data_IF_463886916971
#
_entry.id   IF_463886916971
#
_cell.length_a   1.000
_cell.length_b   1.000
_cell.length_c   1.000
_cell.angle_alpha   90.00
_cell.angle_beta   90.00
_cell.angle_gamma   90.00
#
_symmetry.space_group_name_H-M   'P 1'
#
loop_
_entity.id
_entity.type
_entity.pdbx_description
1 polymer ?
#
# COMPACT_ATOMS: atom_id res chain seq x y z
N UNK A 1 25.04 16.42 -15.62
CA UNK A 1 23.96 15.83 -14.27
C UNK A 1 22.88 15.56 -14.51
N UNK A 2 23.03 13.88 -14.97
CA UNK A 2 21.14 13.56 -15.08
C UNK A 2 20.43 13.68 -14.02
N UNK A 3 19.19 14.64 -13.68
CA UNK A 3 18.86 14.89 -12.20
C UNK A 3 18.55 13.07 -11.70
N UNK A 4 18.67 12.89 -10.85
CA UNK A 4 18.21 11.63 -9.35
C UNK A 4 17.29 11.90 -10.32
N UNK A 5 16.15 10.73 -10.41
CA UNK A 5 14.78 10.80 -10.43
C UNK A 5 14.42 9.88 -9.01
N UNK A 6 13.73 11.03 -8.33
CA UNK A 6 13.80 9.88 -6.86
C UNK A 6 12.40 9.37 -7.52
N UNK A 7 12.55 7.82 -7.16
CA UNK A 7 11.77 7.21 -7.40
C UNK A 7 10.47 7.33 -6.85
N UNK A 8 9.36 7.09 -7.29
CA UNK A 8 8.17 7.73 -6.73
C UNK A 8 7.31 6.21 -6.71
N UNK A 9 7.09 6.06 -5.39
CA UNK A 9 6.16 4.56 -5.14
C UNK A 9 4.81 5.50 -4.90
N UNK A 10 3.44 5.01 -5.64
CA UNK A 10 2.87 5.96 -5.92
C UNK A 10 1.68 4.46 -5.50
N UNK A 11 0.17 4.65 -4.64
CA UNK A 11 -0.46 3.84 -4.64
C UNK A 11 -1.86 4.67 -3.82
N UNK A 12 -2.98 3.18 -4.37
CA UNK A 12 -4.38 3.94 -3.97
C UNK A 12 -5.05 2.55 -3.41
N UNK A 13 -5.56 2.42 -2.08
CA UNK A 13 -6.31 1.89 -1.61
C UNK A 13 -8.06 1.78 -1.68
N UNK A 14 -8.33 0.66 -1.56
CA UNK A 14 -9.76 0.51 -1.33
C UNK A 14 -10.05 -0.80 -0.15
N UNK A 15 -11.02 -0.71 0.61
CA UNK A 15 -10.98 -1.44 1.79
C UNK A 15 -12.19 -2.26 1.67
N UNK A 16 -12.31 -3.00 1.78
CA UNK A 16 -13.94 -3.42 1.86
C UNK A 16 -14.15 -5.23 3.07
N UNK A 17 -15.21 -4.58 4.07
CA UNK A 17 -15.58 -5.97 4.91
C UNK A 17 -15.68 -6.93 4.12
N UNK A 18 -15.76 -8.23 3.79
CA UNK A 18 -16.40 -9.51 3.48
C UNK A 18 -16.65 -10.19 4.64
N UNK A 19 -17.55 -11.55 3.88
CA UNK A 19 -17.91 -12.23 4.63
C UNK A 19 -17.01 -13.00 5.83
N UNK A 20 -17.12 -12.69 6.81
CA UNK A 20 -15.89 -13.10 7.98
C UNK A 20 -14.84 -12.85 8.02
N UNK A 21 -14.63 -11.44 7.71
CA UNK A 21 -13.46 -10.95 7.82
C UNK A 21 -12.91 -9.25 7.01
N UNK A 22 -11.70 -9.02 6.26
CA UNK A 22 -11.50 -7.89 5.97
C UNK A 22 -10.92 -8.01 4.58
N UNK A 23 -11.09 -7.11 3.28
CA UNK A 23 -10.42 -7.12 2.20
C UNK A 23 -9.41 -6.26 2.28
N UNK A 24 -7.84 -6.38 2.10
CA UNK A 24 -7.13 -5.39 1.95
C UNK A 24 -6.97 -4.84 0.35
N UNK A 25 -6.48 -4.26 -0.35
CA UNK A 25 -6.17 -4.24 -1.39
C UNK A 25 -5.79 -2.70 -2.01
N UNK A 26 -4.73 -3.24 -2.94
CA UNK A 26 -4.12 -1.96 -3.59
C UNK A 26 -3.67 -2.44 -5.20
N UNK A 27 -3.77 -0.88 -5.77
CA UNK A 27 -3.05 -0.52 -6.76
C UNK A 27 -1.46 -0.20 -6.42
N UNK A 28 -0.34 -0.34 -6.74
CA UNK A 28 0.67 0.03 -6.68
C UNK A 28 1.80 0.63 -7.82
N UNK A 29 2.08 1.47 -7.67
CA UNK A 29 2.07 2.50 -9.04
C UNK A 29 4.20 2.57 -8.69
N UNK A 30 5.08 2.13 -9.35
CA UNK A 30 6.13 2.28 -9.60
C UNK A 30 6.53 2.76 -10.75
N UNK A 31 7.95 3.35 -10.81
CA UNK A 31 8.82 3.39 -12.14
C UNK A 31 8.79 2.61 -12.99
N UNK A 32 8.52 3.03 -14.69
CA UNK A 32 7.84 2.21 -16.30
C UNK A 32 9.38 1.38 -16.43
N UNK A 33 10.59 1.40 -15.84
CA UNK A 33 11.57 0.75 -15.85
C UNK A 33 11.94 -0.55 -15.29
N UNK A 34 10.92 -0.78 -13.94
CA UNK A 34 10.47 -1.40 -13.03
C UNK A 34 10.02 -2.55 -13.46
N UNK A 35 9.06 -2.16 -14.73
CA UNK A 35 8.11 -3.23 -15.39
C UNK A 35 8.49 -4.60 -15.82
N UNK A 36 8.54 -5.90 -15.35
CA UNK A 36 8.69 -7.00 -15.83
C UNK A 36 9.64 -7.76 -14.90
N UNK A 37 9.81 -6.89 -13.38
CA UNK A 37 10.60 -7.74 -12.36
C UNK A 37 9.73 -8.02 -11.59
N UNK A 38 7.97 -7.80 -11.24
CA UNK A 38 7.09 -8.22 -10.59
C UNK A 38 7.70 -9.34 -9.69
N UNK A 39 7.79 -9.85 -8.68
CA UNK A 39 8.09 -11.26 -8.37
C UNK A 39 6.82 -11.19 -6.94
N UNK A 40 6.48 -12.36 -6.41
CA UNK A 40 5.98 -12.82 -5.05
C UNK A 40 6.64 -13.57 -4.67
N UNK A 41 7.38 -13.14 -3.28
CA UNK A 41 8.37 -13.68 -2.24
C UNK A 41 7.66 -14.67 -1.70
N UNK A 42 8.29 -15.60 -1.02
CA UNK A 42 7.86 -16.75 0.02
C UNK A 42 8.48 -16.69 1.17
N UNK A 43 8.37 -16.56 2.49
CA UNK A 43 9.23 -16.44 3.55
C UNK A 43 8.78 -16.87 4.70
N UNK A 44 9.97 -17.80 5.18
CA UNK A 44 9.59 -18.41 6.60
C UNK A 44 10.93 -18.24 7.31
N UNK A 45 10.72 -19.16 8.84
CA UNK A 45 11.65 -18.67 9.40
C UNK A 45 11.26 -19.07 10.60
N UNK A 46 12.23 -19.22 12.26
CA UNK A 46 11.82 -20.26 13.11
C UNK A 46 11.61 -18.53 13.82
N UNK A 47 11.12 -17.18 13.61
CA UNK A 47 11.00 -16.42 14.55
C UNK A 47 9.92 -15.24 13.59
N UNK A 48 9.27 -15.82 12.20
CA UNK A 48 8.56 -15.44 11.74
C UNK A 48 7.40 -16.01 11.11
N UNK A 49 6.50 -15.84 10.95
CA UNK A 49 5.06 -16.44 10.31
C UNK A 49 5.27 -16.49 9.03
N UNK A 50 4.99 -17.76 8.33
CA UNK A 50 5.42 -17.92 6.80
C UNK A 50 4.34 -16.55 5.95
N UNK A 51 5.47 -16.35 5.13
CA UNK A 51 4.76 -14.91 4.72
C UNK A 51 4.76 -14.95 3.02
N UNK A 52 4.07 -14.30 2.46
CA UNK A 52 3.87 -14.02 0.82
C UNK A 52 3.65 -12.26 0.57
N UNK A 53 4.71 -11.79 -0.08
CA UNK A 53 5.05 -10.37 -0.26
C UNK A 53 5.22 -10.25 -1.53
N UNK A 54 4.52 -9.15 -2.09
CA UNK A 54 4.42 -8.70 -3.25
C UNK A 54 6.04 -8.22 -3.55
N UNK A 55 6.97 -7.96 -4.29
CA UNK A 55 7.90 -7.41 -4.65
C UNK A 55 8.40 -7.27 -6.08
N UNK A 56 9.91 -6.53 -6.31
CA UNK A 56 10.12 -6.26 -7.47
C UNK A 56 11.43 -7.35 -7.10
N UNK A 57 12.24 -7.64 -8.42
CA UNK A 57 13.63 -8.12 -8.57
C UNK A 57 14.54 -7.12 -7.74
N UNK A 58 15.33 -7.47 -6.82
CA UNK A 58 16.35 -7.08 -6.09
C UNK A 58 15.59 -5.87 -5.00
N UNK A 59 14.59 -6.22 -5.23
CA UNK A 59 14.00 -5.39 -3.70
C UNK A 59 13.89 -6.54 -2.82
N UNK A 60 13.66 -6.31 -1.45
CA UNK A 60 13.26 -7.41 -0.48
C UNK A 60 11.73 -7.31 -0.05
N UNK A 61 11.06 -6.18 -0.47
CA UNK A 61 9.28 -6.15 -0.31
C UNK A 61 8.95 -5.35 -0.60
N UNK A 62 7.57 -5.07 -0.80
CA UNK A 62 6.47 -3.61 -1.21
C UNK A 62 5.48 -4.10 -0.35
N UNK A 63 4.10 -4.91 -0.45
CA UNK A 63 3.55 -5.26 0.37
C UNK A 63 3.04 -6.68 0.44
N UNK A 64 2.32 -7.33 1.91
CA UNK A 64 2.35 -8.66 1.94
C UNK A 64 1.15 -9.25 2.75
N UNK A 65 1.06 -10.26 3.14
CA UNK A 65 0.21 -11.08 4.22
C UNK A 65 1.30 -11.97 5.00
N UNK A 66 0.62 -12.66 6.03
CA UNK A 66 1.70 -13.48 6.97
C UNK A 66 0.26 -14.89 7.10
N UNK A 67 1.21 -15.78 7.95
CA UNK A 67 -0.19 -17.18 7.83
C UNK A 67 -0.54 -16.63 9.54
N UNK A 68 -0.29 -15.55 9.95
CA UNK A 68 -0.63 -14.97 11.24
C UNK A 68 -2.30 -14.19 11.30
N UNK A 69 -2.47 -14.12 9.91
CA UNK A 69 -3.51 -13.54 9.18
C UNK A 69 -3.24 -11.28 9.58
N UNK A 70 -2.01 -11.24 9.51
CA UNK A 70 -1.92 -10.21 9.16
C UNK A 70 -1.17 -9.72 7.86
N UNK A 71 -2.07 -8.94 7.34
CA UNK A 71 -1.69 -8.50 5.63
C UNK A 71 -1.17 -6.68 6.00
N UNK A 72 -0.40 -6.14 5.50
CA UNK A 72 0.08 -4.87 5.66
C UNK A 72 -0.02 -4.34 3.97
N UNK A 73 0.02 -3.25 4.14
CA UNK A 73 -0.38 -2.28 2.93
C UNK A 73 0.83 -0.89 3.08
N UNK A 74 1.28 -0.37 2.08
CA UNK A 74 1.95 0.96 2.15
C UNK A 74 1.27 1.77 1.07
N UNK A 75 1.40 2.96 1.19
CA UNK A 75 1.97 4.30 0.34
C UNK A 75 2.97 5.33 0.78
N UNK A 76 3.59 5.68 -0.56
CA UNK A 76 4.56 6.76 0.06
C UNK A 76 3.69 8.10 0.45
N UNK A 77 4.24 8.43 1.23
CA UNK A 77 3.62 10.22 1.27
C UNK A 77 4.70 10.86 1.62
N UNK A 78 4.58 11.42 0.28
CA UNK A 78 6.22 12.58 0.05
C UNK A 78 6.25 13.85 0.78
N UNK A 79 5.06 14.06 1.35
CA UNK A 79 4.63 15.66 1.94
C UNK A 79 5.14 15.76 3.18
N UNK A 80 5.78 14.04 4.49
CA UNK A 80 6.25 14.38 5.42
C UNK A 80 7.67 14.63 5.49
N UNK A 81 8.34 14.84 6.74
CA UNK A 81 9.29 14.87 6.97
C UNK A 81 10.04 13.61 6.99
N UNK A 82 11.13 13.58 6.39
CA UNK A 82 11.78 12.26 5.71
C UNK A 82 13.50 12.45 6.98
N UNK A 83 14.03 11.52 7.00
CA UNK A 83 15.03 11.07 8.28
C UNK A 83 16.35 10.22 7.77
N UNK A 84 17.49 10.50 6.95
CA UNK A 84 18.54 10.14 6.60
C UNK A 84 18.76 9.03 7.70
N UNK A 85 18.75 8.45 8.82
CA UNK A 85 19.25 7.39 10.03
C UNK A 85 17.66 7.02 10.12
N UNK A 86 16.82 6.75 9.48
CA UNK A 86 15.85 6.11 9.64
C UNK A 86 16.06 4.54 8.94
N UNK A 87 14.89 3.90 9.00
CA UNK A 87 14.57 2.36 8.43
C UNK A 87 14.27 2.98 6.85
N UNK A 88 15.10 2.31 6.18
CA UNK A 88 14.24 2.73 4.52
C UNK A 88 13.18 1.73 4.42
N UNK A 89 12.22 2.43 3.31
CA UNK A 89 10.49 1.53 3.27
C UNK A 89 10.40 0.55 2.95
N UNK A 90 11.41 -0.41 2.20
CA UNK A 90 11.78 -1.91 1.55
C UNK A 90 11.95 -2.82 2.86
N UNK A 91 12.31 -1.98 4.08
CA UNK A 91 12.35 -2.78 5.14
C UNK A 91 11.02 -3.07 6.04
N UNK A 92 10.16 -2.05 6.29
CA UNK A 92 9.39 -1.38 6.69
C UNK A 92 8.48 -2.62 6.95
N UNK A 93 7.70 -3.08 5.57
CA UNK A 93 6.53 -3.87 5.69
C UNK A 93 7.24 -5.52 6.36
N UNK A 94 8.03 -5.86 5.86
CA UNK A 94 8.44 -7.41 6.12
C UNK A 94 8.58 -6.73 7.91
N UNK A 95 9.42 -5.75 8.36
CA UNK A 95 9.47 -5.73 9.81
C UNK A 95 8.16 -5.69 10.63
N UNK A 96 6.80 -5.46 10.02
CA UNK A 96 5.64 -5.14 10.29
C UNK A 96 5.17 -6.44 10.16
N UNK A 97 5.45 -7.35 9.02
CA UNK A 97 4.70 -8.91 8.76
C UNK A 97 5.35 -9.88 9.50
N UNK A 98 6.45 -9.64 10.63
CA UNK A 98 6.97 -10.26 11.11
C UNK A 98 5.71 -10.34 12.75
N UNK A 99 4.91 -9.45 12.58
CA UNK A 99 4.05 -9.17 13.92
C UNK A 99 2.86 -10.93 13.73
N UNK A 100 2.22 -11.15 14.30
CA UNK A 100 0.88 -12.08 14.78
C UNK A 100 -0.26 -11.72 14.78
N UNK A 101 -0.06 -10.27 15.02
CA UNK A 101 -1.61 -9.68 14.88
C UNK A 101 -1.64 -8.08 15.02
N UNK A 102 -2.13 -7.46 14.83
CA UNK A 102 -2.18 -5.81 14.17
C UNK A 102 -1.65 -4.72 15.12
N UNK A 103 -1.63 -5.10 16.48
CA UNK A 103 -1.21 -4.48 17.29
C UNK A 103 0.13 -4.84 17.14
N UNK A 104 0.69 -5.72 16.99
CA UNK A 104 1.56 -5.83 17.20
C UNK A 104 2.68 -5.26 15.93
N UNK A 105 2.06 -5.49 14.35
CA UNK A 105 2.30 -5.02 13.47
C UNK A 105 2.44 -3.34 13.35
N UNK A 106 1.29 -2.48 14.45
CA UNK A 106 1.45 -1.09 14.27
C UNK A 106 2.67 -0.67 15.46
N UNK A 107 2.60 -1.66 16.47
CA UNK A 107 3.85 -1.40 17.36
C UNK A 107 5.43 -1.29 17.17
N UNK A 108 5.00 -2.35 15.99
CA UNK A 108 6.49 -2.90 15.32
C UNK A 108 7.08 -1.26 14.10
N UNK A 109 5.75 -1.04 13.60
CA UNK A 109 6.23 0.36 12.79
C UNK A 109 6.41 1.86 13.36
N UNK A 110 5.26 2.23 14.87
CA UNK A 110 5.70 2.72 15.81
C UNK A 110 7.13 2.61 16.32
N UNK A 111 7.61 1.94 17.18
CA UNK A 111 9.19 2.02 17.14
C UNK A 111 10.06 1.93 16.41
N UNK A 112 9.70 2.13 15.28
CA UNK A 112 10.47 2.35 14.09
C UNK A 112 10.95 3.84 13.76
N UNK A 113 12.52 3.98 13.69
CA UNK A 113 11.93 5.58 12.89
C UNK A 113 12.76 5.32 11.09
N UNK A 114 11.45 6.00 10.95
CA UNK A 114 11.21 5.48 9.45
C UNK A 114 11.79 6.52 8.31
N UNK A 115 12.59 6.55 7.51
CA UNK A 115 13.05 7.30 6.83
C UNK A 115 12.78 7.97 5.80
N UNK A 116 11.22 7.86 5.46
CA UNK A 116 10.38 8.20 4.55
C UNK A 116 9.23 8.26 5.17
N UNK A 117 7.99 9.34 4.60
CA UNK A 117 6.88 9.56 5.13
C UNK A 117 6.06 8.13 4.17
N UNK A 118 5.46 7.69 5.05
CA UNK A 118 4.57 6.09 4.82
C UNK A 118 3.34 6.00 5.47
N UNK A 119 2.46 5.96 4.67
CA UNK A 119 1.26 5.39 4.88
C UNK A 119 1.03 3.61 5.83
N UNK A 120 0.93 3.36 6.49
CA UNK A 120 0.51 1.60 6.52
C UNK A 120 -0.98 1.44 6.76
N UNK A 121 -2.22 0.48 5.64
CA UNK A 121 -2.58 -0.41 6.08
C UNK A 121 -2.50 -1.35 6.74
N UNK A 122 -3.17 -2.03 7.82
CA UNK A 122 -3.23 -3.00 8.50
C UNK A 122 -4.17 -3.69 8.42
N UNK A 123 -4.48 -5.31 8.13
CA UNK A 123 -5.57 -5.69 8.04
C UNK A 123 -5.73 -6.80 8.66
N UNK A 124 -6.24 -7.45 9.65
CA UNK A 124 -6.37 -8.75 9.85
C UNK A 124 -7.87 -9.36 9.68
N UNK A 125 -8.32 -10.73 10.13
CA UNK A 125 -9.59 -11.12 10.19
C UNK A 125 -10.22 -9.73 11.06
N UNK A 126 -10.28 -9.50 12.17
CA UNK A 126 -10.77 -8.87 13.67
C UNK A 126 -10.77 -7.39 13.18
N UNK A 127 -9.70 -6.70 12.67
CA UNK A 127 -9.75 -5.05 12.20
C UNK A 127 -9.23 -4.68 11.22
N UNK A 128 -9.33 -3.49 11.28
CA UNK A 128 -8.61 -2.49 10.08
C UNK A 128 -7.80 -1.74 11.21
N UNK A 129 -6.36 -1.17 10.90
CA UNK A 129 -5.81 0.01 11.19
C UNK A 129 -5.11 0.79 10.03
N UNK A 130 -4.87 1.80 10.68
CA UNK A 130 -4.54 2.99 9.23
C UNK A 130 -2.71 3.75 10.28
N UNK A 131 -1.97 3.94 9.66
CA UNK A 131 -1.21 4.63 10.42
C UNK A 131 -0.11 5.59 9.67
N UNK A 132 -0.38 6.63 9.57
CA UNK A 132 0.90 7.07 9.27
C UNK A 132 2.06 7.75 9.52
N UNK A 133 3.20 7.06 9.17
CA UNK A 133 4.78 7.52 10.26
C UNK A 133 5.38 8.27 9.07
N UNK A 134 6.74 8.93 9.51
CA UNK A 134 7.06 10.03 9.20
C UNK A 134 8.53 9.80 10.25
N UNK A 135 9.31 10.82 10.02
CA UNK A 135 10.56 11.19 11.10
C UNK A 135 10.43 11.64 12.06
N UNK A 136 9.03 12.27 12.13
CA UNK A 136 8.67 12.59 13.79
C UNK A 136 8.04 11.36 14.38
N UNK A 137 7.37 10.46 13.77
CA UNK A 137 6.96 9.69 14.54
C UNK A 137 5.46 9.41 13.50
N UNK A 138 4.56 8.37 14.40
CA UNK A 138 3.62 7.98 13.74
C UNK A 138 1.86 8.45 13.91
N UNK A 139 1.51 8.35 13.76
CA UNK A 139 -0.32 8.94 13.42
C UNK A 139 -1.14 7.91 12.74
N UNK A 140 -1.96 7.70 13.88
CA UNK A 140 -3.07 6.69 13.66
C UNK A 140 -4.11 7.91 12.86
N UNK A 141 -4.90 7.29 11.84
CA UNK A 141 -6.14 7.23 11.29
C UNK A 141 -7.41 6.80 11.54
N UNK A 142 -8.25 7.46 11.89
CA UNK A 142 -9.13 6.89 13.12
C UNK A 142 -10.26 6.79 11.53
N UNK A 143 -10.82 5.53 11.52
CA UNK A 143 -11.64 5.00 10.41
C UNK A 143 -13.19 5.79 10.74
N UNK A 144 -13.56 5.60 9.42
CA UNK A 144 -15.40 5.86 10.03
C UNK A 144 -15.94 4.84 10.28
N UNK A 145 -17.19 5.21 10.70
CA UNK A 145 -17.95 3.70 11.42
C UNK A 145 -18.67 2.62 10.94
N UNK A 146 -17.74 3.50 9.27
CA UNK A 146 -18.24 2.11 8.21
C UNK A 146 -17.76 1.07 8.47
N UNK A 147 -16.22 1.17 9.08
CA UNK A 147 -15.12 0.64 9.41
C UNK A 147 -13.80 0.42 7.67
N UNK A 148 -14.15 1.29 7.00
CA UNK A 148 -13.69 1.40 5.63
C UNK A 148 -12.72 2.60 5.92
N UNK A 149 -11.17 1.53 5.03
CA UNK A 149 -10.22 2.85 4.82
C UNK A 149 -10.03 3.04 3.25
N UNK A 150 -10.44 4.36 3.37
CA UNK A 150 -9.66 4.95 1.32
C UNK A 150 -8.78 5.66 1.85
N UNK A 151 -7.55 5.41 1.64
CA UNK A 151 -6.19 6.28 1.43
C UNK A 151 -5.28 6.54 -0.52
N UNK A 152 -4.59 7.35 -0.16
CA UNK A 152 -3.33 7.63 -1.07
C UNK A 152 -2.58 7.80 -0.90
N UNK A 153 -1.63 9.18 -1.56
CA UNK A 153 -0.33 9.73 -1.45
C UNK A 153 -0.48 10.87 -0.68
N UNK A 154 -0.86 11.25 -0.46
CA UNK A 154 -1.47 12.84 0.76
C UNK A 154 -1.64 12.15 2.32
N UNK A 155 -1.02 13.05 3.61
CA UNK A 155 -1.23 12.44 5.19
C UNK A 155 -2.65 13.03 4.97
N UNK A 156 -3.37 12.48 5.77
CA UNK A 156 -5.08 12.27 6.37
C UNK A 156 -5.15 12.99 7.83
N UNK A 157 -4.13 12.15 8.50
CA UNK A 157 -3.78 12.29 9.87
C UNK A 157 -2.31 13.22 10.15
N UNK A 158 -1.25 12.65 9.99
CA UNK A 158 0.15 12.97 10.82
C UNK A 158 0.37 14.44 10.21
N UNK A 159 0.72 15.43 10.94
CA UNK A 159 0.90 16.73 11.16
C UNK A 159 2.30 16.88 10.77
N UNK A 160 3.27 15.90 10.57
CA UNK A 160 4.45 16.26 10.28
C UNK A 160 5.34 16.17 9.02
N UNK A 161 4.54 17.80 8.25
CA UNK A 161 4.73 18.02 7.20
C UNK A 161 5.90 18.83 6.70
N UNK A 162 6.34 18.45 5.61
CA UNK A 162 8.03 19.26 5.36
C UNK A 162 7.40 20.27 4.10
N UNK A 163 7.06 21.57 4.12
CA UNK A 163 6.50 22.59 3.95
C UNK A 163 7.08 22.80 2.50
N UNK A 164 8.28 22.65 2.32
CA UNK A 164 9.40 22.83 0.80
C UNK A 164 9.15 21.51 -0.13
N UNK A 165 8.83 20.55 1.10
CA UNK A 165 7.99 19.44 -0.04
C UNK A 165 6.78 19.20 -0.46
N UNK A 166 6.01 19.85 0.18
CA UNK A 166 4.25 20.36 -0.46
C UNK A 166 4.35 20.95 -0.89
N UNK A 167 4.76 21.98 -1.25
CA UNK A 167 4.86 23.06 -1.85
C UNK A 167 5.10 22.56 -3.53
N UNK A 168 6.23 21.66 -3.39
CA UNK A 168 7.12 20.91 -4.98
C UNK A 168 6.39 19.96 -5.04
N UNK A 169 5.25 19.41 -4.52
CA UNK A 169 4.88 18.29 -4.80
C UNK A 169 3.54 19.06 -5.40
N UNK A 170 2.47 20.19 -4.78
CA UNK A 170 1.63 21.13 -5.48
C UNK A 170 1.78 21.11 -7.00
N UNK A 171 3.33 21.90 -6.84
CA UNK A 171 3.43 22.60 -8.28
C UNK A 171 3.36 21.32 -9.20
N UNK A 172 3.89 20.01 -9.14
CA UNK A 172 4.17 18.89 -9.41
C UNK A 172 2.32 18.27 -10.01
N UNK A 173 1.40 18.27 -9.38
CA UNK A 173 0.63 18.35 -9.48
C UNK A 173 0.05 16.92 -8.40
N UNK A 174 1.46 16.24 -7.85
CA UNK A 174 1.21 15.16 -7.18
C UNK A 174 0.01 14.72 -6.33
N UNK A 175 0.24 16.27 -5.46
CA UNK A 175 -1.01 16.53 -4.16
C UNK A 175 -2.51 16.02 -4.78
N UNK A 176 -2.98 17.12 -5.87
CA UNK A 176 -3.79 17.18 -6.68
C UNK A 176 -4.66 15.65 -7.12
N UNK A 177 -3.46 14.91 -7.88
CA UNK A 177 -3.79 13.97 -8.35
C UNK A 177 -3.83 12.77 -7.06
N UNK A 178 -3.48 12.92 -5.58
CA UNK A 178 -3.85 12.07 -4.97
C UNK A 178 -4.94 12.19 -4.19
N UNK A 179 -5.76 13.41 -4.13
CA UNK A 179 -6.98 14.26 -3.84
C UNK A 179 -7.95 13.49 -4.95
N UNK A 180 -8.03 13.79 -6.00
CA UNK A 180 -8.75 13.45 -7.13
C UNK A 180 -9.20 11.83 -7.02
N UNK A 181 -7.69 10.89 -6.88
CA UNK A 181 -7.93 9.60 -6.86
C UNK A 181 -8.87 9.49 -5.51
N UNK A 182 -8.93 10.02 -4.17
CA UNK A 182 -9.19 9.50 -3.42
C UNK A 182 -10.94 10.06 -2.98
N UNK A 183 -11.36 10.91 -3.79
CA UNK A 183 -12.47 11.48 -4.18
C UNK A 183 -13.40 10.48 -5.02
N UNK A 184 -12.93 9.91 -6.25
CA UNK A 184 -13.15 8.89 -6.89
C UNK A 184 -13.34 7.28 -6.27
N UNK A 185 -12.29 7.38 -5.35
CA UNK A 185 -12.65 6.36 -4.36
C UNK A 185 -13.48 6.07 -3.42
N UNK A 186 -13.68 7.46 -3.11
CA UNK A 186 -15.38 7.57 -2.31
C UNK A 186 -16.31 7.30 -2.57
N UNK A 187 -16.74 7.65 -4.44
CA UNK A 187 -17.99 7.61 -4.64
C UNK A 187 -17.91 6.22 -5.22
N UNK A 188 -17.10 5.78 -5.45
CA UNK A 188 -16.69 4.15 -6.11
C UNK A 188 -17.15 3.34 -4.62
N UNK A 189 -16.52 3.84 -3.16
CA UNK A 189 -16.29 2.69 -2.35
C UNK A 189 -18.17 1.98 -1.75
N UNK A 190 -19.22 2.52 -2.18
CA UNK A 190 -20.43 2.67 -1.69
C UNK A 190 -21.06 1.24 -2.39
N UNK A 191 -20.74 1.16 -3.95
CA UNK A 191 -20.55 -0.09 -4.08
C UNK A 191 -19.84 -1.29 -3.90
N UNK A 192 -18.65 -0.94 -3.36
CA UNK A 192 -17.67 -2.51 -3.15
C UNK A 192 -18.14 -3.13 -1.75
N UNK A 193 -18.85 -4.07 -1.80
CA UNK A 193 -19.62 -5.56 -1.22
C UNK A 193 -18.28 -6.81 -1.25
N UNK A 194 -18.03 -6.88 -1.88
CA UNK A 194 -16.93 -8.36 -1.86
C UNK A 194 -15.72 -8.05 -2.61
N UNK A 195 -14.68 -8.63 -2.56
CA UNK A 195 -13.84 -8.96 -3.35
C UNK A 195 -13.61 -9.08 -4.27
N UNK A 196 -14.52 -9.32 -5.35
CA UNK A 196 -14.67 -9.50 -6.72
C UNK A 196 -14.89 -7.68 -7.01
N UNK A 197 -15.97 -7.16 -6.18
CA UNK A 197 -16.51 -5.70 -6.80
C UNK A 197 -15.02 -5.08 -6.81
N UNK A 198 -13.56 -5.31 -5.39
CA UNK A 198 -12.95 -4.44 -5.55
C UNK A 198 -11.64 -4.73 -6.71
N UNK A 199 -11.36 -5.98 -7.05
CA UNK A 199 -11.02 -6.59 -8.13
C UNK A 199 -11.51 -5.90 -9.79
N UNK A 200 -12.89 -5.73 -9.51
CA UNK A 200 -13.23 -5.04 -10.77
C UNK A 200 -12.49 -3.79 -10.94
N UNK A 201 -12.80 -3.38 -9.56
CA UNK A 201 -12.77 -1.64 -9.32
C UNK A 201 -11.05 -1.69 -9.85
N UNK A 202 -10.31 -2.16 -8.90
CA UNK A 202 -8.97 -2.41 -9.66
C UNK A 202 -8.52 -2.67 -11.23
N UNK A 203 -8.98 -3.32 -11.51
CA UNK A 203 -8.98 -3.47 -13.40
C UNK A 203 -9.80 -2.67 -14.22
N UNK A 204 -10.58 -1.88 -13.78
CA UNK A 204 -10.98 -0.71 -14.33
C UNK A 204 -9.75 0.15 -15.22
N UNK A 205 -9.82 -0.09 -16.56
CA UNK A 205 -8.78 0.61 -17.12
C UNK A 205 -8.90 2.21 -17.06
N UNK A 206 -10.18 2.87 -16.79
CA UNK A 206 -10.96 4.34 -17.12
C UNK A 206 -10.64 4.86 -15.82
N UNK A 207 -10.80 3.85 -14.47
CA UNK A 207 -10.56 4.45 -13.54
C UNK A 207 -9.48 5.01 -13.07
N UNK A 208 -8.82 6.19 -12.34
CA UNK A 208 -7.87 6.83 -12.12
C UNK A 208 -6.71 6.73 -11.02
N UNK A 209 -7.11 5.11 -10.71
CA UNK A 209 -6.90 4.22 -9.55
C UNK A 209 -5.30 3.59 -10.49
N UNK A 210 -5.44 3.57 -12.02
CA UNK A 210 -4.43 2.46 -12.45
C UNK A 210 -3.68 3.22 -13.67
N UNK A 211 -2.96 3.58 -13.13
CA UNK A 211 -1.38 4.43 -13.63
C UNK A 211 -0.82 3.81 -14.97
N UNK A 212 -0.98 4.54 -16.05
CA UNK A 212 -0.22 4.31 -17.22
C UNK A 212 1.23 5.34 -17.50
N UNK A 213 2.27 4.40 -17.69
CA UNK A 213 3.47 5.25 -18.03
C UNK A 213 3.47 6.16 -18.88
N UNK A 214 2.62 5.90 -20.57
CA UNK A 214 2.95 7.25 -21.17
C UNK A 214 1.86 7.98 -20.96
N UNK A 215 1.32 8.36 -19.66
CA UNK A 215 0.58 9.29 -19.08
C UNK A 215 1.03 9.89 -17.76
N UNK A 216 1.91 9.24 -17.35
CA UNK A 216 2.46 9.86 -15.69
C UNK A 216 3.43 9.79 -15.65
N UNK A 217 4.34 10.64 -16.49
CA UNK A 217 6.36 10.50 -16.32
C UNK A 217 6.68 9.59 -16.10
N UNK A 218 6.48 8.46 -16.98
CA UNK A 218 6.92 7.08 -16.73
C UNK A 218 6.74 6.27 -15.62
N UNK A 219 5.58 7.00 -14.86
CA UNK A 219 5.16 5.81 -13.79
C UNK A 219 4.15 5.27 -14.15
N UNK A 220 4.00 4.08 -13.77
CA UNK A 220 2.57 3.11 -14.14
C UNK A 220 2.30 1.93 -12.66
N UNK A 221 1.05 1.94 -12.71
CA UNK A 221 0.70 0.62 -11.59
C UNK A 221 1.38 -0.55 -12.27
N UNK A 222 2.50 -1.05 -11.28
CA UNK A 222 3.73 -1.86 -11.31
C UNK A 222 2.57 -3.43 -10.98
N UNK A 223 1.97 -3.31 -10.05
CA UNK A 223 1.05 -4.62 -9.20
C UNK A 223 -0.28 -4.22 -9.24
N UNK A 224 -1.14 -5.04 -8.60
CA UNK A 224 -2.22 -4.93 -8.11
C UNK A 224 -2.21 -6.27 -6.94
N UNK A 225 -2.62 -5.51 -5.64
CA UNK A 225 -2.82 -7.02 -4.59
C UNK A 225 -4.45 -7.22 -4.06
N UNK A 226 -4.70 -8.30 -3.85
CA UNK A 226 -5.89 -8.21 -2.97
C UNK A 226 -6.11 -9.42 -2.00
N UNK A 227 -5.35 -9.21 -0.38
CA UNK A 227 -5.36 -9.90 0.42
C UNK A 227 -6.81 -10.03 0.91
N UNK A 228 -7.18 -11.08 1.02
CA UNK A 228 -8.75 -11.62 2.19
C UNK A 228 -8.37 -12.46 3.35
N UNK A 229 -8.28 -10.99 4.13
CA UNK A 229 -8.13 -11.67 5.78
C UNK A 229 -9.46 -12.41 6.56
N UNK A 230 -9.39 -13.75 6.38
CA UNK A 230 -11.19 -14.33 6.83
C UNK A 230 -10.06 -15.28 7.87
N UNK A 231 -10.65 -16.33 8.13
CA UNK A 231 -10.36 -17.72 8.70
C UNK A 231 -9.38 -18.12 7.63
N UNK A 232 -9.39 -18.38 6.60
CA UNK A 232 -8.81 -18.80 5.51
C UNK A 232 -8.27 -17.83 4.64
N UNK A 233 -7.07 -17.17 4.68
CA UNK A 233 -6.62 -16.20 4.34
C UNK A 233 -6.67 -16.24 3.01
N UNK A 234 -6.76 -15.42 1.78
CA UNK A 234 -6.83 -15.61 0.46
C UNK A 234 -5.78 -14.39 -0.41
N UNK A 235 -4.84 -14.80 -0.92
CA UNK A 235 -3.88 -13.67 -1.58
C UNK A 235 -3.99 -13.23 -2.99
N UNK A 236 -4.38 -12.24 -3.55
CA UNK A 236 -4.08 -12.67 -4.92
C UNK A 236 -3.48 -11.36 -5.71
N UNK A 237 -2.74 -11.31 -6.43
CA UNK A 237 -1.93 -10.06 -6.99
C UNK A 237 -1.78 -10.33 -8.46
N UNK A 238 -1.80 -9.29 -9.24
CA UNK A 238 -1.31 -8.97 -10.73
C UNK A 238 -0.30 -8.44 -11.36
N UNK A 239 0.40 -8.23 -11.96
CA UNK A 239 1.59 -7.76 -12.53
C UNK A 239 0.96 -6.96 -12.97
N UNK A 240 1.39 -5.73 -13.24
CA UNK A 240 1.37 -4.65 -14.57
C UNK A 240 -0.29 -4.11 -13.94
N UNK A 241 -0.59 -2.91 -14.92
CA UNK A 241 -2.06 -2.18 -15.37
C UNK A 241 -3.05 -2.80 -15.78
N UNK A 242 -4.29 -2.64 -15.43
CA UNK A 242 -5.66 -2.87 -15.65
C UNK A 242 -5.23 -3.01 -16.97
N UNK A 243 -6.01 -4.78 -17.20
CA UNK A 243 -5.98 -5.33 -18.53
C UNK A 243 -4.90 -5.70 -19.09
N UNK A 244 -3.61 -5.92 -18.16
CA UNK A 244 -2.37 -6.57 -18.53
C UNK A 244 -2.09 -7.73 -17.53
N UNK A 245 -1.40 -8.85 -17.84
CA UNK A 245 -1.85 -9.88 -16.92
C UNK A 245 -3.52 -10.20 -16.45
N UNK A 246 -2.87 -11.46 -15.66
CA UNK A 246 -4.56 -12.14 -14.35
C UNK A 246 -4.01 -12.34 -13.25
N UNK A 247 -4.94 -12.37 -12.41
CA UNK A 247 -4.97 -12.67 -11.17
C UNK A 247 -4.44 -13.56 -10.83
N UNK A 248 -2.90 -14.02 -10.27
CA UNK A 248 -3.11 -15.55 -9.70
C UNK A 248 -2.79 -15.14 -8.30
N UNK A 249 -3.02 -16.63 -7.32
CA UNK A 249 -3.88 -16.46 -6.56
C UNK A 249 -2.22 -17.28 -5.70
N UNK A 250 -2.49 -16.84 -4.15
CA UNK A 250 -1.26 -17.58 -3.41
C UNK A 250 -1.88 -18.15 -2.26
N UNK A 251 -1.34 -18.98 -1.75
CA UNK A 251 -1.44 -19.22 -0.12
C UNK A 251 -0.78 -18.96 1.17
N UNK A 252 -1.16 -19.07 1.95
CA UNK A 252 -0.07 -18.63 3.62
C UNK A 252 -0.55 -20.97 3.62
N UNK A 253 0.98 -20.52 4.05
CA UNK A 253 0.89 -22.39 4.88
C UNK A 253 0.66 -22.16 5.86
#
# INVERSE_FOLDING_TARGET
>A
MRKKRRRRQDAVWSFCRCRGGHVLAQNMDLPGHMDGSQVALRLSGPDIPDTVVLSAAELIGLTGANAAGVAVGVNTLLMLNHGAGGLPVAFAPRHALAARDADGARNRLAATRHASGQHYAIATRQRVLSVECSAGGCADLSLPDTGRLLHTNHPLASRDIAADAQTRLDRAGFTGSSHRRLDWLADAEPGLRTARDVKVMLDNADAPLCLRAARNGDSQTFASVLYEMTDAPHLSMRAGPAGQGAWAGFELG
#
